data_IF_592394064305
#
_entry.id   IF_592394064305
#
_cell.length_a   1.000
_cell.length_b   1.000
_cell.length_c   1.000
_cell.angle_alpha   90.00
_cell.angle_beta   90.00
_cell.angle_gamma   90.00
#
_symmetry.space_group_name_H-M   'P 1'
#
loop_
_entity.id
_entity.type
_entity.pdbx_description
1 polymer ?
#
# COMPACT_ATOMS: atom_id res chain seq x y z
N UNK A 1 -31.33 -17.46 42.69
CA UNK A 1 -31.47 -16.21 41.92
C UNK A 1 -30.98 -15.51 40.56
N UNK A 2 -31.89 -15.30 40.02
CA UNK A 2 -31.91 -14.99 38.44
C UNK A 2 -31.52 -13.23 38.67
N UNK A 3 -30.27 -12.58 38.48
CA UNK A 3 -29.34 -11.79 38.31
C UNK A 3 -30.77 -10.67 37.50
N UNK A 4 -30.89 -9.21 37.54
CA UNK A 4 -31.80 -8.56 37.60
C UNK A 4 -31.55 -8.18 36.19
N UNK A 5 -32.71 -7.85 35.09
CA UNK A 5 -32.56 -7.71 33.82
C UNK A 5 -31.65 -6.50 33.35
N UNK A 6 -31.74 -5.34 33.92
CA UNK A 6 -30.85 -4.23 34.04
C UNK A 6 -29.36 -4.25 34.20
N UNK A 7 -28.98 -5.28 34.95
CA UNK A 7 -27.31 -5.67 35.44
C UNK A 7 -26.86 -6.07 33.81
N UNK A 8 -27.82 -7.26 33.04
CA UNK A 8 -27.53 -6.97 31.62
C UNK A 8 -27.83 -6.66 30.72
N UNK A 9 -28.20 -5.24 30.91
CA UNK A 9 -28.67 -4.42 29.64
C UNK A 9 -27.15 -3.36 29.23
N UNK A 10 -26.56 -3.23 30.62
CA UNK A 10 -25.04 -3.19 30.59
C UNK A 10 -24.03 -3.64 29.33
N UNK A 11 -24.21 -5.14 28.92
CA UNK A 11 -23.60 -6.42 28.65
C UNK A 11 -23.78 -5.99 27.27
N UNK A 12 -25.42 -5.01 27.10
CA UNK A 12 -24.93 -5.38 25.61
C UNK A 12 -25.33 -3.46 24.90
N UNK A 13 -24.73 -2.63 25.70
CA UNK A 13 -24.53 -1.52 25.20
C UNK A 13 -23.64 -1.49 23.66
N UNK A 14 -24.44 -1.46 22.47
CA UNK A 14 -24.07 -1.33 21.06
C UNK A 14 -22.73 -0.73 21.25
N UNK A 15 -21.43 -1.13 20.65
CA UNK A 15 -20.64 -0.54 20.88
C UNK A 15 -20.77 0.13 19.26
N UNK A 16 -21.09 1.32 19.33
CA UNK A 16 -21.10 2.27 17.77
C UNK A 16 -19.71 2.33 17.50
N UNK A 17 -19.89 1.48 16.24
CA UNK A 17 -18.80 1.64 16.00
C UNK A 17 -18.85 3.09 14.74
N UNK A 18 -18.03 4.07 14.80
CA UNK A 18 -18.49 4.87 14.08
C UNK A 18 -17.03 4.37 12.91
N UNK A 19 -17.75 4.37 11.77
CA UNK A 19 -16.85 4.02 10.35
C UNK A 19 -16.27 5.08 10.00
N UNK A 20 -14.54 5.20 10.27
CA UNK A 20 -13.53 5.92 9.80
C UNK A 20 -13.21 5.65 8.66
N UNK A 21 -13.42 5.87 7.55
CA UNK A 21 -12.89 5.38 5.68
C UNK A 21 -11.01 5.72 5.89
N UNK A 22 -10.60 4.44 5.56
CA UNK A 22 -8.88 4.14 5.62
C UNK A 22 -8.65 5.65 4.32
N UNK A 23 -7.82 6.16 4.95
CA UNK A 23 -6.92 6.87 4.04
C UNK A 23 -6.83 6.43 2.86
N UNK A 24 -7.12 7.23 1.67
CA UNK A 24 -6.49 6.34 0.24
C UNK A 24 -5.20 5.81 0.28
N UNK A 25 -4.84 5.14 -0.47
CA UNK A 25 -3.30 4.44 -0.72
C UNK A 25 -2.61 5.16 -0.98
N UNK A 26 -1.45 5.50 -1.05
CA UNK A 26 -0.01 5.79 -1.50
C UNK A 26 -0.36 6.08 -3.23
N UNK A 27 0.06 7.19 -3.97
CA UNK A 27 0.03 6.83 -5.36
C UNK A 27 1.25 6.09 -4.96
N UNK A 28 1.01 5.03 -6.70
CA UNK A 28 1.89 4.04 -7.00
C UNK A 28 2.79 4.45 -8.04
N UNK A 29 4.25 4.86 -8.34
CA UNK A 29 4.79 4.26 -9.32
C UNK A 29 4.49 3.95 -10.47
N UNK A 30 4.16 3.83 -11.71
CA UNK A 30 4.20 3.34 -12.57
C UNK A 30 2.99 1.76 -12.33
N UNK A 31 1.97 2.54 -11.88
CA UNK A 31 0.54 1.65 -11.94
C UNK A 31 0.00 1.23 -12.92
N UNK A 32 -0.64 0.16 -13.32
CA UNK A 32 -1.59 -0.57 -14.01
C UNK A 32 -2.49 -1.32 -13.24
N UNK A 33 -3.89 -0.61 -13.79
CA UNK A 33 -5.00 -0.79 -13.19
C UNK A 33 -5.81 -1.86 -13.76
N UNK A 34 -6.56 -3.37 -13.27
CA UNK A 34 -7.49 -4.30 -13.74
C UNK A 34 -8.75 -3.60 -13.10
N UNK A 35 -10.02 -4.06 -13.64
CA UNK A 35 -11.26 -4.17 -13.18
C UNK A 35 -11.68 -5.33 -12.68
N UNK A 36 -12.05 -5.72 -11.28
CA UNK A 36 -13.14 -6.99 -11.05
C UNK A 36 -14.28 -6.37 -11.19
N UNK A 37 -15.14 -5.99 -11.01
CA UNK A 37 -16.38 -4.95 -10.95
C UNK A 37 -16.35 -3.24 -11.29
N UNK A 38 -16.58 -2.89 -12.09
CA UNK A 38 -17.05 -1.29 -12.64
C UNK A 38 -18.13 -1.17 -12.05
N UNK A 39 -19.08 -1.61 -11.31
CA UNK A 39 -19.88 -1.16 -11.10
C UNK A 39 -20.54 -0.75 -9.84
N UNK A 40 -19.43 -1.77 -8.89
CA UNK A 40 -19.29 -2.05 -7.15
C UNK A 40 -17.95 -1.62 -7.34
N UNK A 41 -16.94 -0.41 -8.10
CA UNK A 41 -15.82 0.03 -8.09
C UNK A 41 -14.99 -0.73 -7.50
N UNK A 42 -15.15 -1.93 -8.47
CA UNK A 42 -13.64 -3.16 -7.91
C UNK A 42 -12.15 -2.98 -8.39
N UNK A 43 -10.91 -2.51 -8.04
CA UNK A 43 -10.12 -2.95 -8.81
C UNK A 43 -8.76 -3.10 -8.63
N UNK A 44 -8.15 -3.93 -9.18
CA UNK A 44 -6.45 -3.98 -8.76
C UNK A 44 -5.45 -3.33 -9.18
N UNK A 45 -4.60 -2.63 -8.39
CA UNK A 45 -3.64 -1.33 -8.95
C UNK A 45 -2.50 -2.64 -8.09
N UNK A 46 -1.71 -2.21 -9.30
CA UNK A 46 -0.24 -3.24 -9.21
C UNK A 46 0.69 -1.88 -9.95
N UNK A 47 1.27 -1.45 -9.01
CA UNK A 47 2.69 -0.45 -8.69
C UNK A 47 3.83 -0.57 -7.96
N UNK A 48 4.94 0.31 -8.41
CA UNK A 48 5.71 0.30 -7.62
C UNK A 48 5.69 1.86 -6.58
N UNK A 49 5.62 1.13 -4.79
CA UNK A 49 5.67 2.02 -3.78
C UNK A 49 6.95 2.60 -3.39
N UNK A 50 7.24 3.65 -3.64
CA UNK A 50 8.27 4.36 -3.26
C UNK A 50 8.74 4.25 -1.27
N UNK A 51 8.04 4.10 -0.90
CA UNK A 51 8.09 4.54 1.13
C UNK A 51 8.17 2.83 1.52
N UNK A 52 8.36 1.55 0.36
CA UNK A 52 8.75 0.48 0.48
C UNK A 52 9.51 0.45 -0.17
N UNK A 53 10.76 1.04 -0.24
CA UNK A 53 12.10 0.87 -1.14
C UNK A 53 12.24 0.36 -2.52
N UNK A 54 10.71 0.77 -3.20
CA UNK A 54 10.71 0.55 -4.87
C UNK A 54 10.08 -0.85 -4.57
N UNK A 55 9.31 -1.76 -3.97
CA UNK A 55 9.02 -2.64 -4.24
C UNK A 55 7.82 -2.94 -4.75
N UNK A 56 7.14 -3.57 -5.73
CA UNK A 56 6.10 -3.89 -6.08
C UNK A 56 4.74 -4.07 -5.05
N UNK A 57 4.12 -3.90 -4.83
CA UNK A 57 2.58 -3.73 -4.43
C UNK A 57 1.65 -3.70 -4.83
N UNK A 58 0.26 -4.65 -4.52
CA UNK A 58 -1.01 -4.76 -4.86
C UNK A 58 -1.89 -3.87 -4.42
N UNK A 59 -2.59 -3.35 -4.71
CA UNK A 59 -4.01 -2.93 -3.68
C UNK A 59 -5.23 -3.30 -4.51
N UNK A 60 -6.15 -3.70 -3.57
CA UNK A 60 -7.62 -4.48 -4.08
C UNK A 60 -8.20 -3.54 -3.52
N UNK A 61 -8.61 -2.47 -3.94
CA UNK A 61 -9.51 -1.19 -3.90
C UNK A 61 -11.14 -1.70 -3.76
N UNK A 62 -11.77 -0.71 -3.39
CA UNK A 62 -13.27 -0.99 -3.30
C UNK A 62 -13.75 0.25 -3.05
N UNK A 63 -15.10 0.86 -3.50
CA UNK A 63 -15.70 2.22 -3.34
C UNK A 63 -14.77 3.21 -1.64
N UNK A 64 -14.59 2.25 -0.80
CA UNK A 64 -14.85 2.99 0.45
C UNK A 64 -13.59 2.12 1.47
N UNK A 65 -12.86 0.83 0.70
CA UNK A 65 -11.73 0.27 1.29
C UNK A 65 -10.81 -0.33 0.46
N UNK A 66 -9.65 -0.38 1.17
CA UNK A 66 -8.71 -1.10 0.06
C UNK A 66 -7.72 -1.73 0.59
N UNK A 67 -7.05 -2.98 0.46
CA UNK A 67 -6.49 -3.95 1.69
C UNK A 67 -5.10 -3.73 0.16
N UNK A 68 -3.44 -3.54 0.64
CA UNK A 68 -2.49 -3.43 0.16
C UNK A 68 -2.16 -5.29 0.62
N UNK A 69 -1.96 -5.89 -0.48
CA UNK A 69 -1.17 -7.13 -0.31
C UNK A 69 0.27 -6.96 -1.48
N UNK A 70 0.99 -8.14 -0.67
CA UNK A 70 2.23 -8.53 -2.11
C UNK A 70 2.06 -9.58 -2.93
N UNK A 71 2.91 -9.43 -4.10
CA UNK A 71 3.12 -10.43 -5.19
C UNK A 71 3.32 -11.86 -4.93
N UNK A 72 3.71 -12.02 -3.69
CA UNK A 72 3.59 -13.44 -2.83
C UNK A 72 2.36 -13.65 -2.71
N UNK A 73 1.38 -12.72 -2.04
CA UNK A 73 0.31 -12.95 -1.26
C UNK A 73 -0.68 -13.46 -2.41
N UNK A 74 -0.69 -12.22 -3.64
CA UNK A 74 -1.78 -12.41 -4.83
C UNK A 74 -1.16 -14.13 -5.15
N UNK A 75 0.05 -14.55 -5.60
CA UNK A 75 0.36 -15.79 -6.10
C UNK A 75 -0.33 -17.10 -5.13
N UNK A 76 -0.25 -16.95 -3.48
CA UNK A 76 -0.96 -17.83 -2.96
C UNK A 76 -2.49 -17.70 -3.40
N UNK A 77 -3.55 -16.47 -3.30
CA UNK A 77 -4.56 -16.01 -4.08
C UNK A 77 -4.90 -17.32 -5.15
N UNK A 78 -3.73 -17.52 -6.43
CA UNK A 78 -4.01 -18.18 -7.30
C UNK A 78 -3.78 -19.34 -6.92
N UNK A 79 -2.81 -20.23 -6.63
CA UNK A 79 -2.79 -21.37 -6.20
C UNK A 79 -3.92 -21.74 -5.37
N UNK A 80 -4.84 -21.34 -4.66
CA UNK A 80 -5.88 -21.95 -3.64
C UNK A 80 -6.85 -21.58 -4.64
N UNK A 81 -6.65 -21.12 -5.82
CA UNK A 81 -8.05 -20.25 -6.17
C UNK A 81 -9.58 -21.58 -6.65
N UNK A 82 -9.00 -22.85 -7.10
CA UNK A 82 -9.54 -24.44 -7.20
C UNK A 82 -10.11 -24.16 -5.90
N UNK A 83 -9.35 -24.34 -4.59
CA UNK A 83 -10.21 -24.81 -3.12
C UNK A 83 -11.12 -23.28 -3.21
N UNK A 84 -10.83 -22.26 -2.94
CA UNK A 84 -11.65 -20.87 -3.10
C UNK A 84 -13.29 -20.49 -3.77
N UNK A 85 -12.81 -21.26 -5.14
CA UNK A 85 -13.98 -21.43 -6.09
C UNK A 85 -15.11 -22.69 -5.68
N UNK A 86 -14.31 -23.94 -5.38
CA UNK A 86 -15.36 -24.91 -5.26
C UNK A 86 -15.93 -24.57 -3.92
N UNK A 87 -15.42 -24.08 -2.56
CA UNK A 87 -16.04 -23.28 -1.59
C UNK A 87 -17.08 -22.35 -1.84
N UNK A 88 -16.70 -21.12 -2.97
CA UNK A 88 -17.56 -20.05 -3.27
C UNK A 88 -18.96 -20.57 -4.47
N UNK A 89 -18.59 -21.73 -4.95
CA UNK A 89 -19.49 -22.33 -5.50
C UNK A 89 -20.79 -23.36 -5.00
N UNK A 90 -20.19 -23.51 -3.94
CA UNK A 90 -21.11 -24.56 -3.05
C UNK A 90 -22.24 -23.86 -2.38
N UNK A 91 -23.54 -24.76 -1.84
CA UNK A 91 -24.40 -23.63 -1.03
C UNK A 91 -24.10 -23.22 0.19
N UNK A 92 -24.61 -21.61 0.21
CA UNK A 92 -24.05 -21.34 1.39
C UNK A 92 -24.52 -22.01 2.93
N UNK A 93 -23.72 -22.48 3.81
CA UNK A 93 -23.83 -22.60 4.88
C UNK A 93 -23.63 -21.37 5.97
N UNK A 94 -24.51 -21.02 6.64
CA UNK A 94 -24.51 -19.99 7.87
C UNK A 94 -23.93 -20.33 8.86
N UNK A 95 -22.78 -19.77 9.24
CA UNK A 95 -21.51 -19.77 9.91
C UNK A 95 -20.54 -20.91 9.43
N UNK A 96 -20.64 -21.46 8.61
CA UNK A 96 -19.15 -22.08 8.01
C UNK A 96 -18.14 -21.16 7.92
N UNK A 97 -17.09 -20.93 7.97
CA UNK A 97 -16.25 -20.22 7.82
C UNK A 97 -15.33 -21.06 7.61
N UNK A 98 -14.20 -20.55 6.45
CA UNK A 98 -12.75 -21.64 5.93
C UNK A 98 -11.92 -20.50 5.78
N UNK A 99 -10.70 -20.90 6.63
CA UNK A 99 -9.67 -20.28 6.75
C UNK A 99 -8.94 -21.15 5.78
N UNK A 100 -8.34 -20.73 4.09
CA UNK A 100 -7.66 -21.08 3.54
C UNK A 100 -6.23 -20.52 3.33
N UNK A 101 -5.48 -18.89 3.93
CA UNK A 101 -4.30 -18.67 3.97
C UNK A 101 -4.03 -17.87 5.56
N UNK A 102 -3.35 -17.65 5.52
CA UNK A 102 -2.75 -16.77 6.59
C UNK A 102 -0.95 -16.92 7.39
N UNK A 103 -0.86 -15.25 7.44
CA UNK A 103 0.42 -14.89 7.56
C UNK A 103 0.88 -13.86 8.35
N UNK A 104 1.75 -13.14 8.69
CA UNK A 104 1.62 -11.96 9.97
C UNK A 104 0.75 -10.92 9.48
N UNK A 105 0.40 -10.28 8.49
CA UNK A 105 0.33 -8.99 8.02
C UNK A 105 -1.18 -9.49 7.66
N UNK A 106 -1.65 -10.39 6.56
CA UNK A 106 -2.77 -10.89 5.86
C UNK A 106 -3.63 -12.17 6.18
N UNK A 107 -4.81 -12.26 5.85
CA UNK A 107 -5.83 -13.23 6.08
C UNK A 107 -6.99 -13.70 4.90
N UNK A 108 -6.45 -15.10 4.32
CA UNK A 108 -7.61 -15.30 3.53
C UNK A 108 -8.48 -15.78 3.78
N UNK A 109 -9.60 -15.68 4.31
CA UNK A 109 -10.71 -16.86 4.88
C UNK A 109 -12.39 -16.55 4.01
N UNK A 110 -13.38 -17.12 4.28
CA UNK A 110 -14.63 -17.37 3.53
C UNK A 110 -15.46 -16.51 4.89
N UNK A 111 -16.64 -16.41 4.04
CA UNK A 111 -18.05 -16.18 4.79
C UNK A 111 -18.86 -15.66 3.83
N UNK A 112 -20.54 -15.92 5.09
CA UNK A 112 -21.15 -16.00 4.17
C UNK A 112 -21.65 -14.45 4.24
N UNK A 113 -22.05 -13.34 3.17
CA UNK A 113 -22.67 -12.49 3.00
C UNK A 113 -23.77 -12.05 2.42
N UNK A 114 -25.08 -11.24 2.75
CA UNK A 114 -25.99 -11.50 1.66
C UNK A 114 -26.94 -12.52 0.98
N UNK A 115 -26.53 -13.79 2.07
CA UNK A 115 -26.86 -15.19 1.48
C UNK A 115 -25.72 -15.82 0.26
N UNK A 116 -24.66 -15.30 0.13
CA UNK A 116 -23.49 -15.76 -0.54
C UNK A 116 -22.70 -16.18 -0.11
N UNK A 117 -21.72 -17.23 -0.16
CA UNK A 117 -20.41 -17.63 0.17
C UNK A 117 -19.54 -16.32 -0.72
N UNK A 118 -18.60 -15.34 0.09
CA UNK A 118 -17.35 -14.78 -0.29
C UNK A 118 -16.35 -14.79 0.14
N UNK A 119 -15.33 -14.29 -0.38
CA UNK A 119 -13.76 -14.70 -0.38
C UNK A 119 -13.73 -13.06 0.57
N UNK A 120 -12.95 -13.35 1.83
CA UNK A 120 -12.53 -12.05 2.83
C UNK A 120 -10.94 -11.90 2.63
N UNK A 121 -10.40 -10.89 2.24
CA UNK A 121 -8.64 -10.54 2.56
C UNK A 121 -8.80 -9.18 3.67
N UNK A 122 -8.27 -9.89 4.66
CA UNK A 122 -8.18 -8.96 6.03
C UNK A 122 -6.58 -8.39 6.19
N UNK A 123 -6.44 -7.50 5.81
CA UNK A 123 -5.29 -7.30 7.24
C UNK A 123 -5.27 -6.68 8.35
N UNK A 124 -4.77 -7.48 8.77
CA UNK A 124 -4.12 -7.66 10.74
C UNK A 124 -3.58 -6.57 11.55
N UNK A 125 -2.96 -5.80 10.80
CA UNK A 125 -2.60 -4.72 10.80
C UNK A 125 -3.11 -3.70 11.11
N UNK A 126 -4.21 -3.57 10.50
CA UNK A 126 -5.26 -2.35 10.37
C UNK A 126 -6.90 -2.90 10.61
N UNK A 127 -7.68 -2.57 11.54
CA UNK A 127 -8.67 -2.94 11.90
C UNK A 127 -9.62 -2.54 10.86
N UNK A 128 -10.49 -3.14 10.42
CA UNK A 128 -11.86 -2.79 9.41
C UNK A 128 -11.29 -2.83 7.80
N UNK A 129 -10.07 -3.06 8.06
CA UNK A 129 -9.62 -3.17 6.33
C UNK A 129 -9.60 -4.50 5.94
N UNK A 130 -10.87 -4.72 5.46
CA UNK A 130 -10.85 -5.76 4.54
C UNK A 130 -11.92 -5.42 3.42
N UNK A 131 -11.52 -6.89 2.26
CA UNK A 131 -12.13 -6.42 1.14
C UNK A 131 -12.92 -7.90 1.15
N UNK A 132 -14.40 -7.78 0.06
CA UNK A 132 -15.03 -8.82 0.09
C UNK A 132 -15.15 -9.20 -1.51
N UNK A 133 -14.79 -10.48 -1.96
CA UNK A 133 -14.75 -10.53 -3.22
C UNK A 133 -15.79 -11.84 -3.54
N UNK A 134 -16.50 -11.85 -4.40
CA UNK A 134 -18.07 -12.63 -4.47
C UNK A 134 -17.88 -13.69 -5.65
N UNK A 135 -18.80 -14.55 -6.32
CA UNK A 135 -18.28 -15.03 -7.41
C UNK A 135 -17.76 -14.95 -8.43
N UNK A 136 -18.06 -13.67 -8.55
CA UNK A 136 -17.82 -12.48 -10.21
C UNK A 136 -16.87 -11.81 -10.24
N UNK A 137 -16.56 -11.74 -8.65
CA UNK A 137 -15.22 -11.10 -9.12
C UNK A 137 -13.85 -12.70 -8.57
N UNK A 138 -14.29 -13.23 -8.10
CA UNK A 138 -12.99 -14.43 -7.89
C UNK A 138 -13.37 -14.92 -9.40
N UNK A 139 -14.05 -15.04 -10.72
CA UNK A 139 -13.93 -15.54 -11.54
C UNK A 139 -13.19 -14.26 -12.53
N UNK A 140 -13.48 -13.24 -12.21
CA UNK A 140 -12.71 -12.31 -13.35
C UNK A 140 -11.70 -12.25 -12.48
N UNK A 141 -11.28 -12.29 -11.88
CA UNK A 141 -9.71 -12.47 -11.10
C UNK A 141 -8.81 -13.83 -11.87
N UNK A 142 -9.42 -14.90 -11.91
CA UNK A 142 -8.45 -15.77 -12.45
C UNK A 142 -8.66 -15.85 -14.12
N UNK A 143 -9.77 -14.98 -14.72
CA UNK A 143 -9.44 -14.85 -16.01
C UNK A 143 -8.69 -13.60 -16.16
N UNK A 144 -8.15 -12.96 -15.18
CA UNK A 144 -6.81 -11.98 -15.35
C UNK A 144 -5.50 -12.61 -14.89
N UNK A 145 -5.59 -13.54 -14.58
CA UNK A 145 -4.27 -13.95 -13.68
C UNK A 145 -3.33 -13.89 -14.46
N UNK A 146 -3.10 -14.50 -15.72
CA UNK A 146 -1.74 -14.63 -16.64
C UNK A 146 -1.43 -13.08 -16.53
N UNK A 147 -2.37 -11.89 -17.29
CA UNK A 147 -2.59 -10.90 -17.27
C UNK A 147 -0.98 -10.25 -16.28
N UNK A 148 -1.65 -10.61 -15.19
CA UNK A 148 -1.45 -9.49 -13.73
C UNK A 148 0.01 -10.63 -13.21
N UNK A 149 0.02 -11.94 -13.45
CA UNK A 149 1.26 -12.41 -13.32
C UNK A 149 2.52 -11.67 -14.51
N UNK A 150 2.00 -11.69 -15.85
CA UNK A 150 3.26 -11.41 -17.14
C UNK A 150 3.62 -9.83 -16.18
N UNK A 151 2.48 -8.96 -16.00
CA UNK A 151 2.51 -7.74 -15.39
C UNK A 151 3.89 -7.73 -13.96
N UNK A 152 3.67 -8.55 -13.07
CA UNK A 152 4.45 -8.18 -12.09
C UNK A 152 5.63 -9.07 -12.62
N UNK A 153 5.78 -9.50 -13.24
CA UNK A 153 7.28 -10.12 -14.05
C UNK A 153 7.97 -8.78 -14.95
N UNK A 154 7.02 -8.54 -15.65
CA UNK A 154 7.38 -7.26 -16.18
C UNK A 154 8.01 -6.03 -15.48
N UNK A 155 7.47 -5.71 -14.22
CA UNK A 155 7.50 -4.74 -13.45
C UNK A 155 9.31 -4.91 -12.54
N UNK A 156 9.00 -6.34 -12.38
CA UNK A 156 9.98 -6.71 -11.63
C UNK A 156 11.28 -6.34 -12.47
N UNK A 157 11.84 -6.98 -13.52
CA UNK A 157 12.73 -7.22 -13.96
C UNK A 157 13.04 -5.90 -15.10
N UNK A 158 11.82 -5.24 -15.60
CA UNK A 158 12.74 -4.03 -16.25
C UNK A 158 12.19 -2.53 -15.84
N UNK A 159 10.80 -2.47 -14.91
CA UNK A 159 10.62 -1.52 -14.30
C UNK A 159 10.95 -0.80 -13.12
N UNK A 160 11.53 -2.12 -12.22
CA UNK A 160 11.97 -1.64 -10.78
C UNK A 160 13.44 -1.23 -11.09
N UNK A 161 14.33 -1.80 -11.89
CA UNK A 161 15.67 -1.61 -12.05
C UNK A 161 15.49 0.21 -12.77
N UNK A 162 14.63 0.23 -13.67
CA UNK A 162 14.51 1.31 -14.25
C UNK A 162 14.40 2.73 -13.23
N UNK A 163 13.33 2.60 -12.47
CA UNK A 163 12.71 3.48 -11.79
C UNK A 163 13.82 3.62 -10.35
N UNK A 164 14.54 2.96 -10.19
CA UNK A 164 15.68 3.17 -8.79
C UNK A 164 16.73 3.78 -9.51
N UNK A 165 17.30 3.14 -10.67
CA UNK A 165 18.38 3.85 -11.56
C UNK A 165 17.97 5.61 -11.54
N UNK A 166 17.04 5.92 -12.44
CA UNK A 166 16.27 7.06 -12.30
C UNK A 166 16.68 7.96 -10.99
N UNK A 167 15.63 7.45 -9.89
CA UNK A 167 15.67 7.69 -8.71
C UNK A 167 17.30 8.26 -7.92
N UNK A 168 18.11 7.58 -8.42
CA UNK A 168 19.32 7.72 -8.13
C UNK A 168 20.07 9.11 -8.27
N UNK A 169 19.61 8.90 -9.75
CA UNK A 169 20.38 10.04 -10.65
C UNK A 169 20.04 11.47 -9.92
N UNK A 170 18.59 11.30 -9.76
CA UNK A 170 17.35 12.81 -9.57
C UNK A 170 18.74 13.21 -7.74
N UNK A 171 18.75 11.61 -7.01
CA UNK A 171 19.28 12.09 -5.90
C UNK A 171 20.33 12.79 -5.88
N UNK A 172 21.50 11.90 -6.64
CA UNK A 172 22.39 12.46 -6.97
C UNK A 172 22.57 13.89 -7.59
N UNK A 173 21.65 14.50 -8.58
CA UNK A 173 21.97 15.88 -8.90
C UNK A 173 21.29 17.05 -7.92
N UNK A 174 20.28 16.34 -6.99
CA UNK A 174 19.51 17.06 -6.01
C UNK A 174 20.78 17.24 -4.79
N UNK A 175 21.43 16.40 -4.49
CA UNK A 175 22.20 16.44 -3.65
C UNK A 175 23.21 17.23 -3.54
N UNK A 176 23.77 17.18 -4.93
CA UNK A 176 25.14 18.64 -5.12
C UNK A 176 24.46 19.68 -5.41
N UNK A 177 23.17 19.96 -6.03
CA UNK A 177 22.71 21.24 -5.73
C UNK A 177 22.52 21.62 -4.47
N UNK A 178 21.99 20.97 -3.59
CA UNK A 178 21.88 21.34 -2.31
C UNK A 178 23.63 21.50 -1.54
N UNK A 179 24.39 20.68 -1.82
CA UNK A 179 25.84 21.45 -1.22
C UNK A 179 26.17 22.69 -1.87
N UNK A 180 26.31 23.43 -3.21
CA UNK A 180 25.90 24.13 -3.38
C UNK A 180 25.65 25.47 -2.66
N UNK A 181 24.35 25.06 -2.32
CA UNK A 181 23.36 26.45 -1.43
C UNK A 181 23.17 26.66 0.06
N UNK A 182 24.53 26.09 0.97
CA UNK A 182 24.12 25.96 2.11
C UNK A 182 23.28 26.12 3.17
N UNK A 183 22.29 24.68 3.05
CA UNK A 183 21.26 24.47 3.77
C UNK A 183 21.28 25.54 4.92
N UNK A 184 20.48 26.29 5.07
CA UNK A 184 19.85 26.59 6.60
C UNK A 184 18.29 26.18 6.82
N UNK A 185 17.82 25.21 6.41
CA UNK A 185 16.23 24.86 6.81
C UNK A 185 16.55 23.87 8.33
N UNK A 186 15.22 24.26 9.32
CA UNK A 186 15.47 23.45 10.14
C UNK A 186 14.34 22.58 10.01
N UNK A 187 13.21 22.47 9.65
CA UNK A 187 12.47 21.59 9.35
C UNK A 187 11.97 20.60 8.23
N UNK A 188 11.61 19.62 7.63
CA UNK A 188 11.15 18.59 6.52
C UNK A 188 10.53 19.77 5.77
N UNK A 189 9.55 20.46 6.61
CA UNK A 189 8.63 21.12 5.27
C UNK A 189 9.43 22.09 4.27
N UNK A 190 10.24 22.93 5.08
CA UNK A 190 11.16 23.93 4.73
C UNK A 190 12.19 23.55 3.98
N UNK A 191 12.75 22.21 3.94
CA UNK A 191 13.87 21.72 3.23
C UNK A 191 13.25 21.06 1.87
N UNK A 192 11.81 20.72 2.03
CA UNK A 192 11.26 19.95 0.78
C UNK A 192 10.83 21.34 -0.11
N UNK A 193 10.25 22.20 0.09
CA UNK A 193 9.80 23.62 -0.43
C UNK A 193 11.35 23.53 -1.32
N UNK A 194 12.40 24.21 -0.26
CA UNK A 194 13.77 24.61 -1.38
C UNK A 194 13.91 23.73 -2.14
N UNK A 195 14.11 22.20 -1.84
CA UNK A 195 14.48 21.27 -3.07
C UNK A 195 13.64 21.30 -4.18
N UNK A 196 12.88 21.10 -4.04
CA UNK A 196 11.18 21.72 -4.78
C UNK A 196 11.87 23.11 -6.07
N UNK A 197 12.14 24.04 -4.93
CA UNK A 197 12.36 25.41 -6.02
C UNK A 197 13.75 25.37 -6.71
N UNK A 198 14.76 24.49 -6.66
CA UNK A 198 15.81 23.75 -7.32
C UNK A 198 15.28 23.78 -8.58
N UNK A 199 15.01 24.62 -9.81
CA UNK A 199 14.89 24.43 -10.89
C UNK A 199 15.55 24.37 -12.51
N UNK A 200 15.89 23.00 -12.73
CA UNK A 200 17.04 22.42 -13.78
C UNK A 200 16.24 21.64 -14.58
N UNK A 201 16.31 22.12 -15.87
CA UNK A 201 15.27 21.27 -16.27
C UNK A 201 15.93 20.14 -17.58
N UNK A 202 16.97 20.30 -16.95
CA UNK A 202 18.08 19.34 -17.63
C UNK A 202 17.65 18.05 -17.35
N UNK A 203 17.27 17.65 -15.81
CA UNK A 203 17.39 16.48 -15.45
C UNK A 203 16.34 15.74 -15.56
N UNK A 204 14.71 16.78 -15.55
CA UNK A 204 13.72 16.28 -16.23
C UNK A 204 13.39 15.98 -17.53
N UNK A 205 14.06 16.64 -18.44
CA UNK A 205 13.94 16.21 -19.84
C UNK A 205 14.26 14.88 -20.34
N UNK A 206 14.78 14.22 -19.31
CA UNK A 206 15.62 13.17 -20.02
C UNK A 206 14.67 12.04 -19.71
N UNK A 207 13.85 12.00 -19.17
CA UNK A 207 13.22 11.48 -18.24
C UNK A 207 11.79 10.79 -18.49
N UNK A 208 11.70 9.80 -18.53
CA UNK A 208 10.11 8.32 -19.01
C UNK A 208 8.85 9.33 -18.01
N UNK A 209 7.52 9.63 -18.09
CA UNK A 209 5.79 9.65 -17.82
C UNK A 209 5.96 9.91 -16.67
N UNK A 210 6.89 8.78 -15.63
CA UNK A 210 6.87 8.98 -14.03
C UNK A 210 7.74 9.99 -13.44
N UNK A 211 8.00 10.51 -14.14
CA UNK A 211 9.48 11.37 -13.52
C UNK A 211 9.31 11.98 -12.08
N UNK A 212 8.21 12.92 -12.65
CA UNK A 212 7.50 13.74 -11.19
C UNK A 212 6.92 13.37 -9.95
N UNK A 213 6.69 11.62 -10.15
CA UNK A 213 6.66 11.16 -8.80
C UNK A 213 7.69 10.43 -8.20
N UNK A 214 8.98 10.08 -9.06
CA UNK A 214 10.39 9.99 -8.77
C UNK A 214 10.58 11.26 -7.96
N UNK A 215 10.63 12.43 -8.85
CA UNK A 215 11.43 13.56 -8.30
C UNK A 215 10.60 14.00 -7.02
N UNK A 216 9.38 13.90 -7.10
CA UNK A 216 8.90 14.13 -5.33
C UNK A 216 9.07 13.18 -4.53
N UNK A 217 9.22 11.90 -5.04
CA UNK A 217 10.03 10.68 -3.58
C UNK A 217 11.34 10.90 -3.12
N UNK A 218 12.14 11.18 -4.19
CA UNK A 218 13.65 11.64 -4.08
C UNK A 218 14.06 13.11 -3.65
N UNK A 219 12.78 14.12 -3.36
CA UNK A 219 13.19 15.21 -2.91
C UNK A 219 13.07 14.96 -1.45
N UNK A 220 11.41 14.20 -1.35
CA UNK A 220 11.10 13.96 0.36
C UNK A 220 12.41 13.43 1.18
N UNK A 221 13.09 12.46 0.48
CA UNK A 221 13.94 11.27 1.16
C UNK A 221 15.36 11.57 1.38
N UNK A 222 15.57 12.95 -0.01
CA UNK A 222 16.70 13.49 -0.01
C UNK A 222 16.29 14.57 1.45
N UNK A 223 15.51 15.35 1.76
CA UNK A 223 14.99 16.14 2.68
C UNK A 223 15.23 15.15 3.97
N UNK A 224 14.78 13.99 4.25
CA UNK A 224 14.77 13.62 5.39
C UNK A 224 16.18 13.43 5.87
N UNK A 225 17.23 12.50 4.88
CA UNK A 225 18.28 12.54 5.19
C UNK A 225 19.17 13.62 5.86
N UNK A 226 19.10 14.77 5.04
CA UNK A 226 19.85 15.98 5.30
C UNK A 226 19.54 16.29 6.95
N UNK A 227 18.16 16.30 7.06
CA UNK A 227 18.14 16.75 8.33
C UNK A 227 18.09 15.81 9.50
N UNK A 228 18.44 14.62 8.88
CA UNK A 228 19.11 13.77 10.12
C UNK A 228 20.77 13.98 10.05
N UNK A 229 21.41 14.46 9.16
CA UNK A 229 22.57 14.56 9.14
C UNK A 229 22.96 15.59 9.99
N UNK A 230 21.95 17.04 10.24
CA UNK A 230 22.30 18.06 10.66
C UNK A 230 22.08 17.96 12.62
N UNK A 231 20.65 17.05 12.68
CA UNK A 231 20.86 16.78 13.94
C UNK A 231 21.87 15.81 14.62
N UNK A 232 22.36 14.79 13.81
CA UNK A 232 23.12 14.01 14.30
C UNK A 232 24.97 14.83 14.76
N UNK A 233 25.04 15.90 14.00
CA UNK A 233 26.32 16.78 13.68
C UNK A 233 26.00 17.87 15.15
N UNK A 234 24.87 18.67 15.81
CA UNK A 234 24.14 19.05 16.78
C UNK A 234 24.69 18.28 18.13
N UNK A 235 24.43 17.25 17.88
CA UNK A 235 24.18 15.93 19.62
C UNK A 235 25.84 16.27 19.71
N UNK A 236 26.86 15.48 18.69
CA UNK A 236 27.85 16.21 18.36
C UNK A 236 28.83 16.88 18.85
N UNK A 237 28.33 18.11 18.70
CA UNK A 237 28.84 19.39 19.41
C UNK A 237 28.65 19.66 20.61
N UNK A 238 27.72 19.02 21.10
CA UNK A 238 27.46 19.33 22.61
C UNK A 238 27.89 18.53 23.33
N UNK A 239 28.66 17.63 23.14
CA UNK A 239 29.81 16.42 23.97
C UNK A 239 30.66 17.17 23.66
N UNK A 240 31.51 17.63 22.98
CA UNK A 240 33.13 18.26 23.17
C UNK A 240 33.23 19.64 23.75
N UNK A 241 32.03 19.97 25.47
CA UNK A 241 32.10 20.76 25.96
C UNK A 241 32.33 20.21 27.68
N UNK A 242 33.83 19.43 27.98
CA UNK A 242 34.11 19.11 29.80
C UNK A 242 35.38 19.19 29.47
N UNK A 243 36.25 19.57 30.75
CA UNK A 243 37.68 20.20 30.43
C UNK A 243 38.40 19.00 31.05
#
# INVERSE_FOLDING_TARGET
>A
MAGSIEDNAALYKKKTYTFVPPAPPADLIESTSYTLDFTARKFIHIGIDPSSSFKIVVHILTSSRYVHITPEFLKKIFSYMGHILSFILDTPQKYKRVLFYEDEILKLSSMVYSGENVLVIEAKDREGCRILLNRADLIRLQYLECSIVETLVRKEVFTVPLVINQYNEIIAYLDKKCAQHKLSSENLDQMVIFIKNIQDDQVVKSVPNFSNQIQMCATVQLAESLLHQNNSHEVIQNYIIIP
#
